data_IF_005002490802
#
_entry.id   IF_005002490802
#
_cell.length_a   1.000
_cell.length_b   1.000
_cell.length_c   1.000
_cell.angle_alpha   90.00
_cell.angle_beta   90.00
_cell.angle_gamma   90.00
#
_symmetry.space_group_name_H-M   'P 1'
#
loop_
_entity.id
_entity.type
_entity.pdbx_description
1 polymer ?
#
# COMPACT_ATOMS: atom_id res chain seq x y z
N UNK A 1 -7.91 -13.14 -8.98
CA UNK A 1 -8.25 -12.22 -8.14
C UNK A 1 -7.97 -10.61 -8.69
N UNK A 2 -8.61 -9.91 -9.35
CA UNK A 2 -7.89 -8.91 -9.77
C UNK A 2 -8.11 -7.86 -9.04
N UNK A 3 -7.27 -7.02 -8.67
CA UNK A 3 -7.02 -5.96 -7.80
C UNK A 3 -7.36 -4.83 -8.65
N UNK A 4 -8.62 -3.85 -8.14
CA UNK A 4 -8.18 -2.82 -8.95
C UNK A 4 -7.74 -1.91 -8.21
N UNK A 5 -6.20 -1.93 -8.51
CA UNK A 5 -5.35 -0.69 -8.36
C UNK A 5 -5.60 0.82 -8.60
N UNK A 6 -6.69 1.26 -8.75
CA UNK A 6 -6.72 2.38 -8.88
C UNK A 6 -8.02 2.78 -7.63
N UNK A 7 -8.49 2.21 -7.34
CA UNK A 7 -9.28 2.14 -5.80
C UNK A 7 -8.30 2.09 -4.55
N UNK A 8 -7.78 0.71 -5.00
CA UNK A 8 -6.17 0.37 -3.83
C UNK A 8 -5.71 1.72 -3.55
N UNK A 9 -5.53 2.44 -4.53
CA UNK A 9 -4.91 3.64 -4.75
C UNK A 9 -5.49 4.72 -4.31
N UNK A 10 -6.52 4.87 -3.97
CA UNK A 10 -7.04 6.11 -3.74
C UNK A 10 -7.76 5.81 -2.02
N UNK A 11 -7.48 4.27 -1.87
CA UNK A 11 -7.63 4.15 -0.28
C UNK A 11 -6.41 4.34 0.47
N UNK A 12 -5.39 4.47 -0.36
CA UNK A 12 -4.28 3.90 0.58
C UNK A 12 -3.98 5.80 0.49
N UNK A 13 -4.29 6.83 -0.46
CA UNK A 13 -4.35 8.07 -0.01
C UNK A 13 -4.86 8.73 0.72
N UNK A 14 -6.17 8.04 1.14
CA UNK A 14 -7.02 8.41 2.30
C UNK A 14 -6.77 7.73 3.44
N UNK A 15 -5.65 6.95 3.53
CA UNK A 15 -5.63 6.05 5.08
C UNK A 15 -4.23 5.27 5.62
N UNK A 16 -3.23 5.76 4.57
CA UNK A 16 -1.81 5.62 4.94
C UNK A 16 -1.33 7.09 5.40
N UNK A 17 -0.62 6.93 6.54
CA UNK A 17 0.40 8.36 6.96
C UNK A 17 1.64 8.22 6.12
N UNK A 18 1.88 9.39 5.77
CA UNK A 18 3.02 9.99 4.92
C UNK A 18 4.02 10.33 5.53
N UNK A 19 4.00 10.76 6.58
CA UNK A 19 4.99 11.10 7.87
C UNK A 19 6.33 10.14 7.06
N UNK A 20 7.57 10.97 7.05
CA UNK A 20 9.09 10.81 7.14
C UNK A 20 9.26 9.76 8.40
N UNK A 21 9.04 9.98 9.82
CA UNK A 21 9.26 9.40 10.64
C UNK A 21 8.87 7.79 10.84
N UNK A 22 7.87 7.63 9.82
CA UNK A 22 7.70 6.38 9.59
C UNK A 22 8.15 5.39 8.15
N UNK A 23 9.43 5.88 7.76
CA UNK A 23 10.15 5.15 6.53
C UNK A 23 10.75 3.50 7.14
N UNK A 24 10.29 3.01 5.44
CA UNK A 24 10.22 1.43 6.18
C UNK A 24 9.47 0.78 7.00
N UNK A 25 8.68 1.21 7.51
CA UNK A 25 7.48 0.86 8.16
C UNK A 25 6.74 -0.86 7.69
N UNK A 26 5.94 -1.84 7.83
CA UNK A 26 5.51 -2.61 7.54
C UNK A 26 4.07 -2.65 7.67
N UNK A 27 3.22 -3.00 7.61
CA UNK A 27 1.64 -2.80 7.83
C UNK A 27 0.85 -4.21 7.06
N UNK A 28 -0.34 -4.29 7.50
CA UNK A 28 -1.41 -5.34 6.87
C UNK A 28 -2.76 -4.65 6.65
N UNK A 29 -3.41 -4.26 5.86
CA UNK A 29 -4.33 -3.85 5.63
C UNK A 29 -5.70 -4.52 5.27
N UNK A 30 -7.04 -4.45 5.60
CA UNK A 30 -7.89 -5.41 4.91
C UNK A 30 -8.83 -4.48 3.89
N UNK A 31 -8.64 -4.98 2.73
CA UNK A 31 -9.19 -3.57 1.71
C UNK A 31 -10.49 -5.09 0.81
N UNK A 32 -11.36 -4.69 0.39
CA UNK A 32 -12.92 -5.70 0.06
C UNK A 32 -12.58 -6.97 0.47
N UNK A 33 -12.17 -6.63 1.66
CA UNK A 33 -12.38 -8.43 2.24
C UNK A 33 -11.09 -9.27 1.88
N UNK A 34 -9.90 -9.20 1.66
CA UNK A 34 -8.58 -9.12 1.31
C UNK A 34 -7.35 -8.44 1.83
N UNK A 35 -7.05 -9.33 2.66
CA UNK A 35 -5.51 -8.64 3.19
C UNK A 35 -4.17 -8.64 2.30
N UNK A 36 -3.78 -7.45 2.10
CA UNK A 36 -2.86 -7.00 1.55
C UNK A 36 -1.50 -6.31 2.55
N UNK A 37 0.02 -6.49 2.67
CA UNK A 37 0.52 -6.48 2.54
C UNK A 37 1.23 -5.22 2.42
N UNK A 38 1.79 -4.08 2.65
CA UNK A 38 2.05 -2.83 2.03
C UNK A 38 3.48 -2.74 3.07
N UNK A 39 4.48 -2.22 2.49
CA UNK A 39 6.12 -1.72 2.90
C UNK A 39 5.92 -0.34 2.78
N UNK A 40 5.81 0.49 3.63
CA UNK A 40 6.14 1.87 3.19
C UNK A 40 7.25 2.83 3.28
N UNK A 41 7.89 2.54 2.14
CA UNK A 41 9.38 3.29 1.82
C UNK A 41 9.70 4.74 1.46
N UNK A 42 10.68 5.44 1.45
CA UNK A 42 10.80 6.92 1.39
C UNK A 42 9.83 7.78 0.20
N UNK A 43 9.73 7.30 -0.97
CA UNK A 43 9.21 7.63 -2.33
C UNK A 43 8.11 6.69 -2.23
N UNK A 44 7.44 5.77 -1.94
CA UNK A 44 6.49 5.06 -2.41
C UNK A 44 6.26 3.45 -1.46
N UNK A 45 4.69 3.26 -2.07
CA UNK A 45 4.25 2.37 -0.85
C UNK A 45 4.71 0.88 -1.87
N UNK A 46 5.07 -0.07 -1.06
CA UNK A 46 5.22 -1.67 -2.02
C UNK A 46 4.31 -2.53 -1.40
N UNK A 47 2.86 -2.92 -2.21
CA UNK A 47 2.07 -3.79 -2.09
C UNK A 47 2.26 -5.04 -2.31
N UNK A 48 2.10 -5.73 -1.71
CA UNK A 48 2.25 -7.43 -1.94
C UNK A 48 1.18 -8.01 -2.35
N UNK A 49 1.09 -8.75 -3.37
CA UNK A 49 -0.07 -8.99 -3.52
C UNK A 49 0.22 -10.88 -4.41
N UNK A 50 0.13 -11.81 -2.94
CA UNK A 50 0.96 -13.06 -3.45
C UNK A 50 2.32 -13.34 -4.11
N UNK A 51 2.70 -13.22 -4.69
CA UNK A 51 4.26 -13.17 -4.85
C UNK A 51 4.59 -11.95 -6.11
N UNK A 52 3.24 -10.80 -6.15
CA UNK A 52 3.65 -9.63 -6.84
C UNK A 52 3.57 -9.10 -5.89
N UNK A 53 4.48 -7.80 -6.30
CA UNK A 53 5.01 -6.56 -5.61
C UNK A 53 4.37 -5.37 -6.87
N UNK A 54 3.73 -4.45 -6.39
CA UNK A 54 3.32 -3.04 -7.02
C UNK A 54 3.30 -2.08 -5.95
N UNK A 55 4.21 -1.08 -6.69
CA UNK A 55 4.96 0.10 -6.31
C UNK A 55 3.49 1.47 -6.09
N UNK A 56 2.97 1.78 -5.84
CA UNK A 56 2.24 3.07 -5.06
C UNK A 56 3.34 4.30 -5.03
N UNK A 57 3.72 4.78 -5.98
CA UNK A 57 4.00 6.71 -5.52
C UNK A 57 3.18 7.43 -4.51
N UNK A 58 4.46 7.88 -3.43
CA UNK A 58 3.64 8.88 -2.84
C UNK A 58 3.09 9.89 -2.95
N UNK A 59 2.24 10.62 -3.18
CA UNK A 59 1.73 12.14 -3.31
C UNK A 59 2.65 13.13 -2.72
#
# INVERSE_FOLDING_TARGET
MQIELNAFADYALNTFDYSADFEEDEFAVTFQGVRYYVERKRNHFAIHIGSEVHNLPRC
#
